data_IF_116674149604
#
_entry.id   IF_116674149604
#
_cell.length_a   1.000
_cell.length_b   1.000
_cell.length_c   1.000
_cell.angle_alpha   90.00
_cell.angle_beta   90.00
_cell.angle_gamma   90.00
#
_symmetry.space_group_name_H-M   'P 1'
#
loop_
_entity.id
_entity.type
_entity.pdbx_description
1 polymer ?
#
# COMPACT_ATOMS: atom_id res chain seq x y z
N UNK A 1 -4.59 -16.62 2.33
CA UNK A 1 -5.01 -17.17 1.21
C UNK A 1 -4.47 -16.42 0.03
N UNK A 2 -4.26 -15.22 -0.22
CA UNK A 2 -3.55 -14.74 -1.35
C UNK A 2 -1.74 -15.35 -1.98
N UNK A 3 -1.10 -15.86 -1.03
CA UNK A 3 -0.14 -16.87 -1.08
C UNK A 3 -0.93 -18.07 -0.59
N UNK A 4 -0.70 -19.08 -1.34
CA UNK A 4 -1.10 -20.28 -1.50
C UNK A 4 -0.35 -21.34 -1.03
N UNK A 5 1.34 -20.83 -0.43
CA UNK A 5 2.19 -21.30 0.40
C UNK A 5 2.16 -20.88 2.11
N UNK A 6 1.11 -19.69 2.15
CA UNK A 6 1.54 -19.26 3.45
C UNK A 6 0.84 -20.62 4.54
N UNK A 7 0.87 -20.74 5.75
CA UNK A 7 0.86 -22.00 6.59
C UNK A 7 -0.68 -21.67 6.99
N UNK A 8 -1.69 -20.38 7.10
CA UNK A 8 -2.72 -19.71 7.34
C UNK A 8 -3.31 -20.31 6.34
N UNK A 9 -2.90 -20.57 4.43
CA UNK A 9 -3.62 -21.14 3.17
C UNK A 9 -3.63 -22.60 3.57
N UNK A 10 -2.24 -23.61 3.83
CA UNK A 10 -2.42 -24.54 3.80
C UNK A 10 -3.71 -25.22 4.63
N UNK A 11 -3.41 -24.33 6.07
CA UNK A 11 -4.60 -24.76 7.73
C UNK A 11 -6.09 -24.68 6.92
N UNK A 12 -6.54 -23.28 6.22
CA UNK A 12 -7.51 -23.05 6.02
C UNK A 12 -8.06 -23.87 5.02
N UNK A 13 -7.66 -24.79 4.39
CA UNK A 13 -8.03 -25.52 3.37
C UNK A 13 -8.26 -27.10 3.91
N UNK A 14 -7.67 -27.26 4.98
CA UNK A 14 -8.19 -28.65 6.10
C UNK A 14 -9.63 -28.61 6.31
N UNK A 15 -10.38 -27.11 6.35
CA UNK A 15 -11.35 -27.21 6.94
C UNK A 15 -11.94 -27.98 6.50
N UNK A 16 -12.77 -28.98 6.83
CA UNK A 16 -13.96 -29.35 6.43
C UNK A 16 -15.36 -28.77 6.76
N UNK A 17 -16.33 -28.23 5.56
CA UNK A 17 -17.07 -27.72 5.19
C UNK A 17 -17.86 -27.43 4.06
N UNK A 18 -19.54 -27.97 4.36
CA UNK A 18 -20.19 -28.01 3.37
C UNK A 18 -20.32 -26.75 2.27
N UNK A 19 -20.05 -25.30 2.82
CA UNK A 19 -20.36 -24.24 2.17
C UNK A 19 -19.09 -23.34 2.68
N UNK A 20 -18.17 -22.83 1.27
CA UNK A 20 -17.05 -22.26 1.46
C UNK A 20 -17.45 -20.82 0.76
N UNK A 21 -17.33 -19.72 1.40
CA UNK A 21 -17.55 -18.51 1.03
C UNK A 21 -16.35 -17.44 1.11
N UNK A 22 -15.60 -16.87 -0.17
CA UNK A 22 -14.59 -15.56 -0.55
C UNK A 22 -15.51 -14.40 0.01
N UNK A 23 -14.85 -13.24 0.74
CA UNK A 23 -14.94 -11.79 1.13
C UNK A 23 -13.68 -11.42 0.61
N UNK A 24 -13.64 -9.97 -0.31
CA UNK A 24 -12.27 -9.65 -0.55
C UNK A 24 -12.46 -8.62 -1.94
N UNK A 25 -12.62 -7.19 -0.89
CA UNK A 25 -12.30 -5.97 -2.22
C UNK A 25 -11.50 -6.20 -3.34
N UNK A 26 -10.72 -6.74 -3.50
CA UNK A 26 -9.26 -6.73 -4.32
C UNK A 26 -8.77 -8.46 -4.62
N UNK A 27 -9.94 -8.98 -6.11
CA UNK A 27 -9.95 -10.51 -5.76
C UNK A 27 -8.18 -10.89 -6.45
N UNK A 28 -7.99 -10.17 -7.43
CA UNK A 28 -6.90 -10.08 -8.02
C UNK A 28 -5.85 -8.56 -7.55
N UNK A 29 -4.97 -8.69 -7.06
CA UNK A 29 -4.21 -7.51 -6.52
C UNK A 29 -2.71 -7.65 -7.42
N UNK A 30 -2.06 -8.67 -7.11
CA UNK A 30 -0.71 -9.12 -8.16
C UNK A 30 -0.71 -9.64 -9.51
N UNK A 31 -1.00 -10.88 -9.06
CA UNK A 31 -1.14 -11.61 -10.32
C UNK A 31 -2.12 -12.55 -9.81
N UNK A 32 -2.65 -13.47 -10.94
CA UNK A 32 -3.56 -14.94 -10.98
C UNK A 32 -3.62 -15.71 -10.33
N UNK A 33 -2.63 -15.80 -10.15
CA UNK A 33 -2.36 -17.21 -9.29
C UNK A 33 -2.26 -16.55 -7.62
N UNK A 34 -2.88 -15.70 -7.06
CA UNK A 34 -3.63 -15.07 -6.19
C UNK A 34 -5.23 -15.11 -6.43
N UNK A 35 -5.96 -15.39 -7.68
CA UNK A 35 -7.04 -16.01 -7.67
C UNK A 35 -7.13 -17.21 -8.09
N UNK A 36 -6.07 -17.86 -8.45
CA UNK A 36 -6.36 -19.05 -8.44
C UNK A 36 -6.65 -19.93 -6.73
N UNK A 37 -5.45 -19.43 -5.60
CA UNK A 37 -5.30 -19.90 -4.61
C UNK A 37 -6.41 -19.55 -3.30
N UNK A 38 -7.64 -18.44 -3.94
CA UNK A 38 -8.93 -18.48 -3.93
C UNK A 38 -9.78 -19.08 -3.98
N UNK A 39 -9.91 -19.78 -5.32
CA UNK A 39 -10.35 -20.87 -5.88
C UNK A 39 -10.83 -22.18 -5.94
N UNK A 40 -8.83 -22.65 -5.45
CA UNK A 40 -8.64 -23.84 -4.82
C UNK A 40 -9.31 -24.38 -3.72
N UNK A 41 -9.39 -22.89 -2.41
CA UNK A 41 -10.16 -23.24 -1.21
C UNK A 41 -11.20 -23.19 -1.92
N UNK A 42 -11.94 -22.64 -2.57
CA UNK A 42 -13.71 -21.95 -2.72
C UNK A 42 -14.28 -23.42 -3.32
N UNK A 43 -13.47 -24.23 -4.24
CA UNK A 43 -14.02 -25.43 -4.82
C UNK A 43 -12.54 -26.08 -5.51
N UNK A 44 -11.99 -26.66 -4.57
CA UNK A 44 -10.64 -27.40 -4.58
C UNK A 44 -10.87 -28.20 -6.15
N UNK A 45 -9.57 -28.35 -7.27
CA UNK A 45 -9.54 -28.80 -8.52
C UNK A 45 -10.44 -28.32 -9.33
N UNK A 46 -11.67 -27.13 -9.25
CA UNK A 46 -12.25 -26.45 -10.27
C UNK A 46 -11.42 -26.20 -11.23
N UNK A 47 -10.32 -25.59 -11.14
CA UNK A 47 -8.47 -24.59 -12.05
C UNK A 47 -7.86 -25.50 -12.40
N UNK A 48 -8.21 -26.64 -11.74
CA UNK A 48 -6.93 -27.94 -11.54
C UNK A 48 -5.21 -27.17 -10.70
N UNK A 49 -4.50 -28.26 -11.05
CA UNK A 49 -3.56 -27.84 -10.08
C UNK A 49 -3.01 -26.63 -10.50
N UNK A 50 -2.23 -26.23 -9.54
CA UNK A 50 -1.49 -24.70 -9.59
C UNK A 50 0.05 -24.67 -10.78
N UNK A 51 0.24 -25.65 -11.10
CA UNK A 51 1.51 -26.08 -12.55
C UNK A 51 0.18 -25.71 -13.61
N UNK A 52 -0.73 -26.48 -13.87
CA UNK A 52 -1.36 -26.60 -14.90
C UNK A 52 -2.64 -24.97 -14.85
N UNK A 53 -2.24 -24.56 -14.06
CA UNK A 53 -3.24 -23.40 -13.80
C UNK A 53 -1.88 -22.15 -14.47
N UNK A 54 -0.80 -22.25 -14.25
CA UNK A 54 -0.19 -21.49 -14.30
C UNK A 54 0.41 -21.32 -16.04
N UNK A 55 0.43 -22.94 -16.58
CA UNK A 55 0.76 -23.22 -17.95
C UNK A 55 -0.34 -23.03 -18.95
N UNK A 56 -1.91 -23.15 -18.25
CA UNK A 56 -3.21 -22.77 -19.42
C UNK A 56 -3.53 -21.37 -18.97
N UNK A 57 -3.11 -20.36 -18.12
CA UNK A 57 -3.78 -19.43 -17.59
C UNK A 57 -2.73 -18.31 -17.77
N UNK A 58 -2.06 -18.85 -16.58
CA UNK A 58 -1.09 -17.31 -15.90
C UNK A 58 -0.02 -16.67 -16.68
N UNK A 59 0.52 -17.92 -17.43
CA UNK A 59 1.71 -17.54 -18.42
C UNK A 59 1.42 -16.49 -19.49
N UNK A 60 0.39 -17.39 -20.49
CA UNK A 60 -0.64 -16.72 -21.42
C UNK A 60 -0.82 -15.33 -21.24
N UNK A 61 -1.80 -15.29 -20.37
CA UNK A 61 -2.18 -13.72 -20.19
C UNK A 61 -1.04 -13.05 -19.54
N UNK A 62 -0.34 -13.09 -18.45
CA UNK A 62 0.69 -12.19 -17.84
C UNK A 62 2.10 -11.54 -18.56
N UNK A 63 2.44 -12.90 -19.13
CA UNK A 63 3.62 -12.87 -20.09
C UNK A 63 3.32 -12.13 -21.53
N UNK A 64 2.86 -12.85 -22.04
CA UNK A 64 2.08 -12.94 -23.29
C UNK A 64 0.85 -12.06 -24.04
N UNK A 65 -0.01 -11.40 -23.15
CA UNK A 65 -1.01 -10.37 -22.99
C UNK A 65 -2.10 -11.38 -23.92
N UNK A 66 -2.46 -12.13 -23.70
CA UNK A 66 -2.85 -13.74 -24.61
C UNK A 66 -5.08 -12.73 -23.99
N UNK A 67 -5.59 -12.09 -24.49
CA UNK A 67 -6.51 -11.67 -24.39
C UNK A 67 -7.83 -12.32 -24.63
N UNK A 68 -7.54 -13.87 -25.53
CA UNK A 68 -8.46 -14.39 -25.93
C UNK A 68 -8.80 -15.30 -24.11
N UNK A 69 -7.32 -15.83 -23.99
CA UNK A 69 -7.17 -16.73 -22.57
C UNK A 69 -7.69 -16.29 -21.59
N UNK A 70 -7.48 -14.51 -21.10
CA UNK A 70 -8.38 -13.54 -20.18
C UNK A 70 -9.44 -13.73 -19.92
N UNK A 71 -10.24 -13.56 -21.47
CA UNK A 71 -12.00 -13.77 -21.67
C UNK A 71 -12.40 -15.38 -21.25
N UNK A 72 -11.78 -16.35 -21.70
CA UNK A 72 -12.28 -17.80 -21.22
C UNK A 72 -12.27 -17.97 -19.69
N UNK A 73 -11.48 -17.52 -19.30
CA UNK A 73 -10.93 -17.44 -17.91
C UNK A 73 -12.19 -16.83 -17.35
N UNK A 74 -12.52 -15.75 -17.73
CA UNK A 74 -13.45 -14.49 -17.26
C UNK A 74 -15.16 -15.19 -17.32
N UNK A 75 -15.19 -15.69 -18.01
CA UNK A 75 -16.41 -16.25 -18.83
C UNK A 75 -16.74 -17.80 -17.61
N UNK A 76 -15.38 -18.18 -17.40
CA UNK A 76 -15.44 -19.64 -16.55
C UNK A 76 -15.80 -18.84 -14.89
N UNK A 77 -15.51 -18.19 -14.49
CA UNK A 77 -15.15 -17.84 -13.62
C UNK A 77 -16.76 -16.83 -13.37
N UNK A 78 -17.46 -16.50 -14.00
CA UNK A 78 -18.09 -15.42 -13.96
C UNK A 78 -19.76 -15.92 -12.83
N UNK A 79 -19.91 -17.23 -13.08
CA UNK A 79 -21.35 -17.93 -12.47
C UNK A 79 -20.73 -18.23 -10.45
N UNK A 80 -19.29 -17.49 -10.25
CA UNK A 80 -18.99 -18.30 -9.30
C UNK A 80 -18.60 -16.66 -8.20
N UNK A 81 -18.54 -15.70 -9.31
CA UNK A 81 -17.82 -14.22 -8.61
C UNK A 81 -19.18 -12.86 -8.79
N UNK A 82 -19.46 -12.49 -7.68
CA UNK A 82 -20.46 -11.33 -7.62
C UNK A 82 -19.83 -10.30 -6.99
N UNK A 83 -19.36 -9.83 -8.32
CA UNK A 83 -18.91 -8.20 -8.13
C UNK A 83 -19.65 -6.98 -8.57
N UNK A 84 -19.94 -6.14 -7.91
CA UNK A 84 -20.40 -4.55 -8.19
C UNK A 84 -19.60 -3.44 -7.78
N UNK A 85 -19.49 -2.75 -8.60
CA UNK A 85 -18.60 -1.22 -8.66
C UNK A 85 -19.48 -0.41 -7.86
N UNK A 86 -18.76 0.55 -6.60
CA UNK A 86 -19.29 1.52 -6.62
C UNK A 86 -20.07 2.63 -7.48
N UNK A 87 -19.92 2.39 -8.06
CA UNK A 87 -20.72 3.65 -9.54
C UNK A 87 -22.15 2.96 -9.70
N UNK A 88 -22.10 1.57 -9.50
CA UNK A 88 -23.52 0.78 -9.91
C UNK A 88 -24.47 0.95 -8.77
N UNK A 89 -24.11 1.21 -7.75
CA UNK A 89 -24.69 0.50 -6.16
C UNK A 89 -24.58 2.21 -5.58
N UNK A 90 -24.20 3.16 -5.72
CA UNK A 90 -23.88 3.82 -4.66
C UNK A 90 -23.72 5.49 -5.52
N UNK A 91 -24.86 5.69 -6.49
CA UNK A 91 -25.31 6.61 -7.17
C UNK A 91 -25.35 8.19 -6.72
N UNK A 92 -25.17 8.14 -5.43
CA UNK A 92 -25.71 9.69 -4.49
C UNK A 92 -24.43 10.58 -3.86
N UNK A 93 -23.03 9.33 -4.28
CA UNK A 93 -21.95 9.73 -3.72
C UNK A 93 -21.44 10.44 -4.33
N UNK A 94 -21.03 11.44 -4.19
CA UNK A 94 -20.33 12.69 -5.11
C UNK A 94 -19.17 11.86 -5.71
N UNK A 95 -18.49 12.36 -7.28
CA UNK A 95 -17.54 11.67 -7.49
C UNK A 95 -15.98 12.30 -6.34
N UNK A 96 -15.11 11.43 -6.40
CA UNK A 96 -13.90 11.24 -6.24
C UNK A 96 -12.89 12.14 -6.89
N UNK A 97 -12.92 13.49 -6.47
CA UNK A 97 -11.43 13.88 -7.17
C UNK A 97 -10.33 13.72 -6.61
N UNK A 98 -9.25 13.45 -7.46
CA UNK A 98 -7.58 13.54 -6.79
C UNK A 98 -7.07 14.68 -7.89
N UNK A 99 -6.24 14.96 -6.46
CA UNK A 99 -5.20 16.41 -7.27
C UNK A 99 -4.05 15.70 -6.50
N UNK A 100 -3.35 15.22 -7.86
CA UNK A 100 -1.52 14.78 -7.64
C UNK A 100 -1.26 16.28 -7.73
N UNK A 101 -0.29 16.36 -6.32
CA UNK A 101 0.59 17.58 -6.18
C UNK A 101 2.16 17.74 -6.12
N UNK A 102 2.71 18.37 -7.42
CA UNK A 102 4.35 17.62 -7.39
C UNK A 102 5.04 19.01 -6.64
N UNK A 103 6.40 18.30 -5.62
CA UNK A 103 7.10 18.59 -4.65
C UNK A 103 8.38 18.88 -5.37
N UNK A 104 8.98 19.74 -5.32
CA UNK A 104 10.36 19.58 -6.12
C UNK A 104 11.10 19.86 -4.61
N UNK A 105 12.64 19.04 -4.77
CA UNK A 105 13.21 18.56 -3.75
C UNK A 105 14.42 20.06 -4.24
N UNK A 106 14.24 20.95 -2.68
CA UNK A 106 15.57 21.87 -3.05
C UNK A 106 16.70 21.63 -1.82
N UNK A 107 17.90 22.51 -2.03
CA UNK A 107 18.51 22.77 -1.03
C UNK A 107 19.40 21.70 -0.26
N UNK A 108 19.47 21.47 0.71
CA UNK A 108 20.00 20.22 1.44
C UNK A 108 19.58 18.93 1.22
N UNK A 109 18.25 18.64 1.02
CA UNK A 109 17.34 17.91 1.10
C UNK A 109 17.84 17.39 -0.66
N UNK A 110 17.74 18.11 -1.85
CA UNK A 110 18.11 17.46 -2.90
C UNK A 110 19.97 16.98 -3.12
N UNK A 111 20.78 17.72 -2.36
CA UNK A 111 22.00 17.59 -2.29
C UNK A 111 22.05 16.41 -1.64
N UNK A 112 21.53 15.99 -0.65
CA UNK A 112 20.97 14.66 0.13
C UNK A 112 20.81 13.62 -1.05
N UNK A 113 19.34 13.63 -1.48
CA UNK A 113 19.28 12.61 -2.83
C UNK A 113 20.13 12.46 -3.80
N UNK A 114 20.60 13.19 -4.32
CA UNK A 114 21.82 12.92 -5.49
C UNK A 114 22.75 12.43 -4.98
N UNK A 115 23.56 12.75 -3.76
CA UNK A 115 24.55 12.02 -2.54
C UNK A 115 23.89 10.67 -2.91
N UNK A 116 22.94 10.55 -1.96
CA UNK A 116 22.46 8.66 -1.85
C UNK A 116 22.10 8.44 -3.51
N UNK A 117 21.21 8.97 -4.33
CA UNK A 117 21.19 8.24 -5.96
C UNK A 117 22.87 7.79 -6.44
N UNK A 118 23.88 8.75 -6.02
CA UNK A 118 25.19 8.18 -6.61
C UNK A 118 25.57 7.35 -6.13
N UNK A 119 26.00 7.09 -4.88
CA UNK A 119 26.07 6.08 -4.24
C UNK A 119 25.48 4.81 -4.06
N UNK A 120 23.85 4.65 -4.60
CA UNK A 120 23.31 3.55 -4.71
C UNK A 120 23.63 3.03 -6.04
N UNK A 121 23.22 4.10 -6.83
CA UNK A 121 23.51 3.86 -8.57
C UNK A 121 24.95 2.64 -8.67
N UNK A 122 26.25 3.31 -7.84
CA UNK A 122 27.10 2.41 -8.03
C UNK A 122 27.29 1.16 -7.10
N UNK A 123 26.75 1.11 -6.17
CA UNK A 123 26.47 -0.26 -5.67
C UNK A 123 25.44 -1.03 -6.40
N UNK A 124 24.58 -0.89 -7.07
CA UNK A 124 23.51 -1.58 -7.84
C UNK A 124 24.33 -1.82 -8.85
N UNK A 125 24.87 -1.09 -9.85
CA UNK A 125 25.70 -1.81 -10.90
C UNK A 125 27.11 -2.68 -10.49
N UNK A 126 27.91 -2.45 -9.43
CA UNK A 126 28.80 -3.41 -8.82
C UNK A 126 27.70 -4.80 -8.66
N UNK A 127 26.71 -4.61 -8.00
CA UNK A 127 26.19 -5.99 -7.15
C UNK A 127 25.61 -6.61 -9.19
N UNK A 128 25.15 -6.07 -9.71
CA UNK A 128 24.92 -6.23 -10.87
C UNK A 128 25.69 -7.43 -12.02
N UNK A 129 27.02 -6.54 -11.60
CA UNK A 129 27.90 -7.00 -12.39
C UNK A 129 28.67 -8.51 -11.96
N UNK A 130 28.63 -8.40 -10.58
CA UNK A 130 29.20 -9.01 -9.54
C UNK A 130 28.27 -10.68 -9.89
N UNK A 131 27.21 -10.39 -9.76
CA UNK A 131 26.08 -11.75 -9.63
C UNK A 131 25.03 -12.16 -10.43
N UNK A 132 25.23 -11.04 -11.27
CA UNK A 132 23.89 -10.33 -12.31
C UNK A 132 22.61 -9.94 -11.98
N UNK A 133 21.70 -9.47 -12.09
CA UNK A 133 20.42 -8.95 -12.05
C UNK A 133 19.52 -9.71 -10.88
N UNK A 134 19.47 -10.76 -11.33
CA UNK A 134 18.45 -11.80 -10.72
C UNK A 134 18.96 -12.02 -9.13
N UNK A 135 20.43 -11.87 -9.11
CA UNK A 135 20.38 -11.97 -7.57
C UNK A 135 20.73 -10.71 -6.77
N UNK A 136 20.55 -9.36 -7.48
CA UNK A 136 21.07 -8.61 -6.42
C UNK A 136 19.45 -7.66 -6.67
N UNK A 137 18.47 -8.45 -6.45
CA UNK A 137 16.86 -7.89 -6.17
C UNK A 137 16.96 -7.22 -5.35
N UNK A 138 17.99 -7.48 -4.01
CA UNK A 138 17.43 -7.05 -2.83
C UNK A 138 18.14 -5.44 -2.55
N UNK A 139 19.82 -5.66 -3.57
CA UNK A 139 20.34 -4.50 -2.95
C UNK A 139 19.86 -3.27 -3.91
N UNK A 140 18.79 -3.53 -5.09
CA UNK A 140 18.39 -2.83 -5.48
C UNK A 140 16.93 -2.10 -5.00
N UNK A 141 16.12 -2.70 -4.29
CA UNK A 141 15.03 -2.93 -3.51
C UNK A 141 16.13 -1.49 -2.48
N UNK A 142 16.74 -2.18 -1.77
CA UNK A 142 17.53 -1.20 -0.67
C UNK A 142 17.79 0.39 -1.01
N UNK A 143 18.48 0.08 -2.63
CA UNK A 143 18.66 1.22 -3.22
C UNK A 143 17.42 2.21 -3.08
N UNK A 144 16.24 1.98 -3.62
CA UNK A 144 14.95 2.02 -4.34
C UNK A 144 14.30 2.72 -2.82
N UNK A 145 14.04 1.93 -1.74
CA UNK A 145 13.61 2.12 -0.50
C UNK A 145 14.77 3.46 0.27
N UNK A 146 15.89 3.66 0.16
CA UNK A 146 16.14 4.83 0.60
C UNK A 146 16.31 5.98 -0.34
N UNK A 147 15.94 5.67 -1.34
CA UNK A 147 16.08 7.32 -2.24
C UNK A 147 14.68 7.32 -1.91
N UNK A 148 13.20 6.62 -1.75
CA UNK A 148 11.95 6.95 -0.89
C UNK A 148 11.81 7.50 0.22
N UNK A 149 13.32 7.25 0.88
CA UNK A 149 13.09 7.45 2.16
C UNK A 149 13.06 8.93 2.38
N UNK A 150 14.55 9.59 1.67
CA UNK A 150 14.61 11.49 1.26
C UNK A 150 13.77 12.11 0.33
N UNK A 151 13.17 11.09 -0.23
CA UNK A 151 11.76 12.08 -0.72
C UNK A 151 10.63 12.32 0.19
N UNK A 152 10.65 11.39 1.12
CA UNK A 152 9.55 11.21 2.20
C UNK A 152 10.03 12.74 3.33
N UNK A 153 11.13 12.57 3.84
CA UNK A 153 11.78 13.51 4.52
C UNK A 153 13.37 12.49 4.95
N UNK A 154 14.22 13.59 4.96
CA UNK A 154 15.78 12.98 4.84
C UNK A 154 15.98 12.31 6.30
N UNK A 155 15.35 12.85 7.77
CA UNK A 155 15.57 11.94 8.65
C UNK A 155 15.13 10.49 8.47
N UNK A 156 14.60 10.39 7.51
CA UNK A 156 13.74 8.89 7.30
C UNK A 156 15.19 7.45 7.23
N UNK A 157 16.62 8.05 6.96
CA UNK A 157 17.35 7.68 6.96
C UNK A 157 18.77 7.17 7.55
N UNK A 158 18.69 6.01 8.06
CA UNK A 158 19.58 5.27 9.00
C UNK A 158 20.82 5.88 9.04
N UNK A 159 21.03 7.68 9.10
CA UNK A 159 22.24 7.97 8.59
C UNK A 159 22.46 9.53 9.72
N UNK A 160 23.62 10.09 10.68
CA UNK A 160 23.74 10.72 11.22
C UNK A 160 23.78 12.30 10.51
N UNK A 161 24.65 11.63 9.24
CA UNK A 161 24.26 13.53 8.39
C UNK A 161 23.14 14.12 7.63
N UNK A 162 22.52 12.70 7.47
CA UNK A 162 21.07 12.72 6.90
C UNK A 162 19.78 13.37 8.18
N UNK A 163 19.85 12.73 9.14
CA UNK A 163 19.34 13.69 10.67
C UNK A 163 19.27 15.28 10.59
N UNK A 164 20.55 15.40 10.22
CA UNK A 164 21.19 17.10 10.46
C UNK A 164 20.21 17.95 9.19
N UNK A 165 19.80 16.99 8.41
CA UNK A 165 18.97 17.68 6.91
C UNK A 165 17.75 17.88 7.65
N UNK A 166 17.28 19.07 8.21
CA UNK A 166 16.06 19.13 8.35
C UNK A 166 15.07 20.03 8.00
N UNK A 167 15.27 20.25 6.37
CA UNK A 167 14.16 20.44 5.91
C UNK A 167 13.46 19.31 4.79
N UNK A 168 12.20 19.31 4.52
CA UNK A 168 11.69 18.23 3.85
C UNK A 168 10.56 18.59 3.64
N UNK A 169 10.27 18.96 1.30
CA UNK A 169 9.77 19.74 0.86
C UNK A 169 8.20 18.93 0.73
N UNK A 170 8.03 17.95 1.26
CA UNK A 170 6.42 17.11 1.68
C UNK A 170 5.68 17.31 2.85
N UNK A 171 7.19 17.61 3.71
CA UNK A 171 6.58 18.13 5.74
C UNK A 171 6.26 19.16 5.00
N UNK A 172 7.09 20.11 4.45
CA UNK A 172 6.52 21.99 4.61
C UNK A 172 5.37 22.09 3.70
N UNK A 173 5.19 21.34 3.05
CA UNK A 173 3.72 21.32 1.83
C UNK A 173 2.16 20.93 2.72
N UNK A 174 2.87 19.89 3.57
CA UNK A 174 1.85 19.39 3.97
C UNK A 174 1.31 20.39 5.50
N UNK A 175 1.96 21.24 5.80
CA UNK A 175 2.04 22.22 6.72
C UNK A 175 1.68 23.46 6.36
N UNK A 176 1.67 23.66 5.26
CA UNK A 176 1.37 25.07 4.68
C UNK A 176 -0.15 24.62 4.35
N UNK A 177 -0.68 23.46 4.04
CA UNK A 177 -2.01 22.88 3.32
C UNK A 177 -3.32 22.58 4.89
N UNK A 178 -2.57 21.86 5.94
CA UNK A 178 -3.83 21.31 7.20
C UNK A 178 -3.82 22.12 8.20
N UNK A 179 -3.74 23.26 8.39
CA UNK A 179 -4.09 24.26 8.94
C UNK A 179 -5.16 24.73 8.36
N UNK A 180 -5.19 25.61 7.28
CA UNK A 180 -6.42 26.20 6.56
C UNK A 180 -7.59 24.68 5.99
N UNK A 181 -7.06 23.74 5.80
CA UNK A 181 -8.27 22.55 5.82
C UNK A 181 -8.79 22.34 6.94
N UNK A 182 -8.11 22.54 8.65
CA UNK A 182 -8.91 22.55 9.74
C UNK A 182 -9.52 23.29 10.05
N UNK A 183 -9.18 24.53 9.48
CA UNK A 183 -10.05 25.65 9.49
C UNK A 183 -11.37 25.87 9.09
N UNK A 184 -11.37 25.02 7.76
CA UNK A 184 -12.50 25.03 6.99
C UNK A 184 -13.74 24.16 7.58
N UNK A 185 -13.14 23.55 8.83
CA UNK A 185 -13.96 22.34 9.37
C UNK A 185 -13.85 21.02 8.82
N UNK A 186 -12.69 20.69 7.62
CA UNK A 186 -12.61 19.62 7.03
C UNK A 186 -12.30 18.66 8.08
N UNK A 187 -11.90 16.85 8.26
CA UNK A 187 -11.30 15.86 8.46
C UNK A 187 -10.67 15.33 7.48
N UNK A 188 -9.30 14.95 7.68
CA UNK A 188 -8.64 14.55 6.89
C UNK A 188 -7.81 13.35 7.32
N UNK A 189 -7.81 12.19 6.61
CA UNK A 189 -7.11 11.63 6.62
C UNK A 189 -5.70 11.08 5.81
N UNK A 190 -4.44 11.12 6.76
CA UNK A 190 -2.90 11.25 6.08
C UNK A 190 -2.52 9.28 6.53
N UNK A 191 -2.16 9.33 4.92
CA UNK A 191 -1.46 7.92 4.75
C UNK A 191 0.30 8.16 4.72
N UNK A 192 1.02 6.64 5.51
CA UNK A 192 2.09 6.86 4.99
C UNK A 192 2.50 5.39 5.18
N UNK A 193 3.43 4.73 4.02
CA UNK A 193 4.18 3.58 4.27
C UNK A 193 5.40 3.56 5.53
N UNK A 194 5.54 4.72 5.68
CA UNK A 194 7.04 4.68 6.66
C UNK A 194 6.07 5.32 8.24
N UNK A 195 6.13 4.46 9.23
CA UNK A 195 5.74 5.03 10.57
C UNK A 195 6.07 5.97 11.18
N UNK A 196 8.16 5.93 10.97
CA UNK A 196 8.51 7.69 10.99
C UNK A 196 8.53 8.48 10.27
N UNK A 197 8.05 8.47 9.48
CA UNK A 197 7.23 9.97 8.86
C UNK A 197 6.33 10.27 9.50
N UNK A 198 5.15 9.34 10.14
CA UNK A 198 4.27 9.51 11.08
C UNK A 198 4.40 10.17 12.06
N UNK A 199 5.61 9.67 12.58
CA UNK A 199 5.37 10.04 14.09
C UNK A 199 6.52 11.64 13.96
N UNK A 200 7.49 12.23 12.33
CA UNK A 200 7.51 13.14 12.13
C UNK A 200 6.78 14.19 11.87
N UNK A 201 5.28 13.78 11.40
CA UNK A 201 4.23 14.53 11.06
C UNK A 201 3.61 15.07 12.44
N UNK A 202 3.20 13.79 13.21
CA UNK A 202 3.09 14.29 15.21
C UNK A 202 3.55 15.05 15.44
N UNK A 203 4.72 15.31 15.55
CA UNK A 203 5.82 16.46 16.34
C UNK A 203 5.25 17.43 15.26
N UNK A 204 5.70 17.83 13.69
CA UNK A 204 5.08 18.84 13.52
C UNK A 204 3.20 19.32 13.56
N UNK A 205 2.76 18.70 13.80
CA UNK A 205 1.36 18.71 14.37
C UNK A 205 1.26 19.01 15.71
N UNK A 206 1.96 18.55 16.83
CA UNK A 206 2.52 19.24 18.10
C UNK A 206 2.75 20.47 18.43
N UNK A 207 3.91 20.93 17.22
CA UNK A 207 4.19 21.84 17.20
C UNK A 207 3.35 23.20 16.86
N UNK A 208 2.37 22.83 15.97
CA UNK A 208 1.19 23.80 15.61
C UNK A 208 -0.14 23.38 15.85
N UNK A 209 -0.15 22.68 17.40
CA UNK A 209 -1.82 23.47 18.34
C UNK A 209 -2.35 22.32 17.52
N UNK A 210 -2.15 21.45 16.50
CA UNK A 210 -3.33 20.44 15.84
C UNK A 210 -3.40 19.10 16.67
N UNK A 211 -4.56 19.22 16.57
CA UNK A 211 -4.83 17.70 17.52
C UNK A 211 -4.87 16.41 16.51
N UNK A 212 -4.19 15.25 16.27
CA UNK A 212 -4.29 14.32 15.59
C UNK A 212 -4.44 13.31 16.58
N UNK A 213 -4.70 12.12 15.55
CA UNK A 213 -4.69 10.43 16.55
C UNK A 213 -3.77 9.79 15.37
N UNK A 214 -3.30 8.60 15.99
CA UNK A 214 -2.50 7.91 15.01
C UNK A 214 -2.60 6.04 15.38
N UNK A 215 -2.73 5.95 14.20
CA UNK A 215 -3.14 4.49 13.77
C UNK A 215 -1.89 3.47 12.75
N UNK A 216 -1.14 2.71 13.85
CA UNK A 216 0.26 1.90 13.22
C UNK A 216 -0.77 0.57 13.20
N UNK A 217 0.14 -0.28 12.59
CA UNK A 217 0.12 -1.81 13.02
C UNK A 217 0.31 -2.10 14.38
N UNK A 218 0.82 -1.33 15.70
CA UNK A 218 1.38 -1.82 16.77
C UNK A 218 -0.24 -0.88 17.64
N UNK A 219 -0.90 -0.12 17.41
CA UNK A 219 -2.03 -0.02 17.85
C UNK A 219 -2.90 -1.24 18.49
N UNK A 220 -3.40 -1.10 19.77
CA UNK A 220 -4.09 -2.04 20.60
C UNK A 220 -5.35 -1.68 20.81
N UNK A 221 -5.37 -0.50 20.77
CA UNK A 221 -6.76 -0.16 20.98
C UNK A 221 -7.30 0.78 19.71
N UNK A 222 -7.68 0.08 18.55
CA UNK A 222 -7.92 0.73 16.83
C UNK A 222 -9.61 1.57 17.34
N UNK A 223 -10.29 0.79 17.74
CA UNK A 223 -11.43 1.12 17.72
C UNK A 223 -12.34 1.94 18.56
N UNK A 224 -11.50 2.80 19.17
CA UNK A 224 -11.39 3.99 20.24
C UNK A 224 -10.98 5.32 19.47
N UNK A 225 -9.50 5.01 18.42
CA UNK A 225 -9.52 6.34 17.54
C UNK A 225 -10.32 6.07 16.63
N UNK A 226 -11.17 5.29 16.24
CA UNK A 226 -11.39 5.16 14.64
C UNK A 226 -13.42 6.05 15.04
N UNK A 227 -14.05 5.48 16.37
CA UNK A 227 -15.06 6.22 16.97
C UNK A 227 -14.52 7.89 17.12
N UNK A 228 -12.93 8.14 17.65
CA UNK A 228 -13.43 9.35 18.21
C UNK A 228 -13.23 10.30 17.08
N UNK A 229 -12.62 9.81 15.97
CA UNK A 229 -12.43 10.47 14.83
C UNK A 229 -13.50 10.55 13.79
N UNK A 230 -14.62 9.76 14.13
CA UNK A 230 -15.78 9.53 13.74
C UNK A 230 -16.99 10.48 13.95
N UNK A 231 -16.92 10.56 15.02
CA UNK A 231 -17.52 11.85 16.34
C UNK A 231 -17.17 12.80 16.36
N UNK A 232 -15.92 13.44 15.27
CA UNK A 232 -15.67 14.61 15.30
C UNK A 232 -14.49 15.11 16.07
N UNK A 233 -14.25 14.39 16.98
CA UNK A 233 -13.57 14.84 18.31
C UNK A 233 -12.14 15.27 18.03
N UNK A 234 -11.52 15.04 16.88
CA UNK A 234 -10.46 15.35 16.00
C UNK A 234 -10.00 15.53 15.27
N UNK A 235 -9.46 16.33 14.04
CA UNK A 235 -9.66 16.45 12.54
C UNK A 235 -8.65 15.97 11.80
N UNK A 236 -7.57 15.00 12.12
CA UNK A 236 -6.96 14.51 12.02
C UNK A 236 -5.88 13.25 11.98
N UNK A 237 -6.57 12.15 11.21
CA UNK A 237 -6.19 11.36 11.19
C UNK A 237 -4.49 10.36 10.28
N UNK A 238 -4.01 10.00 11.20
CA UNK A 238 -2.63 9.69 10.72
C UNK A 238 -2.41 8.50 11.08
N UNK A 239 -2.38 7.74 9.74
CA UNK A 239 -2.69 5.85 9.72
C UNK A 239 -1.67 5.65 8.56
N UNK A 240 -1.03 4.66 9.29
CA UNK A 240 0.04 3.59 8.06
C UNK A 240 -0.66 2.80 7.30
N UNK A 241 -0.04 2.64 5.86
CA UNK A 241 -0.89 1.85 5.23
C UNK A 241 -0.81 0.67 5.01
N UNK A 242 -0.24 -0.03 6.30
CA UNK A 242 -0.14 -1.72 6.56
C UNK A 242 -1.55 -1.41 7.88
N UNK A 243 -2.04 -0.42 8.50
CA UNK A 243 -3.09 -0.74 9.33
C UNK A 243 -4.32 -0.03 8.78
N UNK A 244 -4.06 0.84 7.72
CA UNK A 244 -5.30 1.57 6.75
C UNK A 244 -5.94 -0.23 5.56
N UNK A 245 -4.76 -0.82 5.31
CA UNK A 245 -5.39 -1.57 4.65
C UNK A 245 -6.38 -3.07 4.75
N UNK A 246 -6.60 -2.79 5.76
CA UNK A 246 -7.65 -3.87 6.76
C UNK A 246 -9.65 -3.56 6.82
N UNK A 247 -9.66 -2.58 5.84
CA UNK A 247 -11.23 -2.04 5.52
C UNK A 247 -11.56 -0.84 6.89
N UNK A 248 -10.65 0.06 7.36
CA UNK A 248 -11.34 0.79 8.08
C UNK A 248 -12.76 1.81 7.43
N UNK A 249 -13.48 1.38 8.51
CA UNK A 249 -15.21 2.37 7.92
C UNK A 249 -14.62 3.77 8.13
N UNK A 250 -14.69 4.94 7.62
CA UNK A 250 -13.98 5.93 7.86
C UNK A 250 -14.92 7.33 7.22
N UNK A 251 -16.09 7.00 7.38
CA UNK A 251 -17.41 7.85 7.05
C UNK A 251 -17.81 8.99 7.42
N UNK A 252 -16.80 9.64 8.16
CA UNK A 252 -16.55 11.21 9.30
C UNK A 252 -16.63 12.18 8.02
#
# INVERSE_FOLDING_TARGET
>A
MKNARSQAAEIIRTLDARHRLCLTGTPLENHLGELWAQFDFLNPGFLGSAQDFTRRWRTPIEKHGDGLRAELLSRRLKPLLLRRRKEVVAQELPPKTTMLREVMLEGAQRDLYETVRSAMDEKVREAVARQGFRRSQIVILDALLKLRQVCCDPRLLPSAAARRVRVSAKLDLLMDLLPGLVEDGRRVLLFSQFTSMLGLIGEALDHADLPYLLLTGDSRDRATSIRSFQAGAVPIFLISLKAGGVGLNLTA
#
